data_IF_954914324662
#
_entry.id   IF_954914324662
#
_cell.length_a   1.000
_cell.length_b   1.000
_cell.length_c   1.000
_cell.angle_alpha   90.00
_cell.angle_beta   90.00
_cell.angle_gamma   90.00
#
_symmetry.space_group_name_H-M   'P 1'
#
loop_
_entity.id
_entity.type
_entity.pdbx_description
1 polymer ?
#
# COMPACT_ATOMS: atom_id res chain seq x y z
N UNK A 1 -16.76 5.89 7.21
CA UNK A 1 -16.17 4.67 6.51
C UNK A 1 -15.19 3.34 6.47
N UNK A 2 -15.83 2.91 6.20
CA UNK A 2 -14.45 1.47 6.97
C UNK A 2 -13.31 1.55 5.74
N UNK A 3 -12.28 1.20 6.47
CA UNK A 3 -10.64 1.51 6.27
C UNK A 3 -10.29 0.93 5.13
N UNK A 4 -11.03 -0.22 4.94
CA UNK A 4 -10.83 -1.37 3.92
C UNK A 4 -12.59 -1.75 3.02
N UNK A 5 -12.42 -1.39 1.92
CA UNK A 5 -13.74 -1.88 0.96
C UNK A 5 -13.52 -3.23 0.41
N UNK A 6 -14.44 -3.82 0.45
CA UNK A 6 -14.05 -4.86 -0.88
C UNK A 6 -14.75 -4.78 -1.79
N UNK A 7 -14.82 -5.08 -2.86
CA UNK A 7 -15.71 -5.03 -4.32
C UNK A 7 -15.36 -6.24 -4.91
N UNK A 8 -16.41 -7.39 -4.41
CA UNK A 8 -16.11 -8.94 -4.84
C UNK A 8 -17.44 -9.54 -5.61
N UNK A 9 -17.35 -10.36 -6.17
CA UNK A 9 -18.77 -10.89 -6.92
C UNK A 9 -18.92 -12.39 -6.01
N UNK A 10 -17.90 -12.39 -4.55
CA UNK A 10 -18.46 -13.37 -3.64
C UNK A 10 -18.27 -15.15 -4.57
N UNK A 11 -17.34 -15.18 -5.58
CA UNK A 11 -17.88 -16.23 -6.17
C UNK A 11 -15.96 -17.38 -6.31
N UNK A 12 -15.47 -16.67 -5.16
CA UNK A 12 -14.23 -17.16 -4.65
C UNK A 12 -14.33 -17.14 -3.30
N UNK A 13 -13.81 -18.40 -2.75
CA UNK A 13 -13.81 -18.56 -1.05
C UNK A 13 -12.67 -18.40 -0.58
N UNK A 14 -12.34 -16.82 -0.95
CA UNK A 14 -11.31 -16.32 0.03
C UNK A 14 -11.89 -15.60 1.16
N UNK A 15 -11.01 -15.72 2.25
CA UNK A 15 -11.14 -15.11 3.34
C UNK A 15 -10.69 -13.88 3.85
N UNK A 16 -11.94 -12.54 3.12
CA UNK A 16 -11.44 -11.06 3.31
C UNK A 16 -11.09 -10.79 4.78
N UNK A 17 -12.13 -11.56 5.39
CA UNK A 17 -11.22 -11.25 6.82
C UNK A 17 -10.04 -11.33 7.47
N UNK A 18 -9.10 -12.31 7.13
CA UNK A 18 -7.84 -12.99 7.12
C UNK A 18 -6.94 -10.89 6.89
N UNK A 19 -7.63 -11.15 5.35
CA UNK A 19 -6.85 -10.26 4.53
C UNK A 19 -6.98 -8.73 5.11
N UNK A 20 -8.32 -8.31 5.85
CA UNK A 20 -8.70 -7.10 6.21
C UNK A 20 -7.50 -6.49 7.80
N UNK A 21 -7.79 -8.10 8.19
CA UNK A 21 -6.61 -8.19 9.50
C UNK A 21 -5.11 -8.01 9.35
N UNK A 22 -4.80 -8.66 8.34
CA UNK A 22 -3.09 -8.15 7.87
C UNK A 22 -3.04 -6.22 7.49
N UNK A 23 -3.71 -6.03 6.94
CA UNK A 23 -3.85 -4.50 5.85
C UNK A 23 -3.99 -3.36 7.68
N UNK A 24 -4.99 -3.89 8.08
CA UNK A 24 -5.21 -3.19 9.37
C UNK A 24 -3.97 -3.12 10.68
N UNK A 25 -2.84 -4.39 10.53
CA UNK A 25 -1.63 -4.19 11.12
C UNK A 25 -0.95 -4.18 10.86
N UNK A 26 -0.61 -3.77 9.57
CA UNK A 26 0.55 -2.83 9.34
C UNK A 26 0.10 -1.58 8.90
N UNK A 27 -1.19 -0.91 8.89
CA UNK A 27 -1.42 0.57 9.21
C UNK A 27 -1.48 1.19 10.01
N UNK A 28 -1.43 -0.16 11.43
CA UNK A 28 -1.23 0.33 12.76
C UNK A 28 0.09 0.29 12.92
N UNK A 29 0.55 0.06 12.40
CA UNK A 29 2.23 -0.43 12.47
C UNK A 29 3.09 1.07 11.55
N UNK A 30 2.32 1.29 10.46
CA UNK A 30 2.94 2.83 9.77
C UNK A 30 2.79 3.73 10.34
N UNK A 31 1.44 3.89 11.20
CA UNK A 31 1.08 4.70 12.01
C UNK A 31 2.48 5.31 13.09
N UNK A 32 2.39 4.06 14.07
CA UNK A 32 3.39 4.45 15.04
C UNK A 32 4.60 4.12 14.41
N UNK A 33 5.33 3.97 13.19
CA UNK A 33 6.69 4.57 12.84
C UNK A 33 6.42 6.17 12.11
N UNK A 34 5.13 6.27 11.59
CA UNK A 34 5.27 8.07 11.26
C UNK A 34 5.45 9.00 12.78
N UNK A 35 4.68 8.29 13.92
CA UNK A 35 4.66 9.32 15.21
C UNK A 35 5.67 8.95 15.40
N UNK A 36 6.52 7.96 15.57
CA UNK A 36 7.91 7.92 16.20
C UNK A 36 8.96 9.09 15.13
N UNK A 37 9.15 9.12 14.19
CA UNK A 37 9.32 10.04 12.76
C UNK A 37 9.69 11.48 13.19
N UNK A 38 7.64 11.87 13.59
CA UNK A 38 7.65 13.09 13.71
C UNK A 38 7.71 13.50 15.34
N UNK A 39 8.11 12.70 16.37
CA UNK A 39 8.38 13.21 17.46
C UNK A 39 9.94 13.34 17.29
N UNK A 40 10.53 12.99 16.81
CA UNK A 40 12.57 13.12 16.63
C UNK A 40 12.64 14.41 15.90
N UNK A 41 11.32 14.86 14.66
CA UNK A 41 11.64 15.83 13.59
C UNK A 41 10.91 16.96 14.07
N UNK A 42 11.09 17.21 14.90
CA UNK A 42 10.00 18.82 15.77
C UNK A 42 10.97 19.97 14.73
N UNK A 43 10.96 20.44 13.51
CA UNK A 43 10.73 21.04 13.04
C UNK A 43 10.99 21.40 11.18
N UNK A 44 9.43 20.75 10.98
CA UNK A 44 9.56 21.49 9.57
C UNK A 44 8.10 20.93 9.11
N UNK A 45 6.97 21.62 9.04
CA UNK A 45 5.36 21.41 8.71
C UNK A 45 4.90 21.46 7.78
N UNK A 46 4.73 20.08 7.57
CA UNK A 46 4.24 19.41 6.98
C UNK A 46 3.44 17.90 7.50
N UNK A 47 2.46 18.26 8.26
CA UNK A 47 1.37 17.16 8.59
C UNK A 47 0.69 16.39 7.44
N UNK A 48 1.16 15.42 6.72
CA UNK A 48 0.74 15.04 5.78
C UNK A 48 -0.18 14.29 6.17
N UNK A 49 -1.85 14.67 6.25
CA UNK A 49 -2.66 14.20 6.04
C UNK A 49 -3.29 13.06 5.38
N UNK A 50 -2.51 11.88 5.99
CA UNK A 50 -3.08 10.54 5.63
C UNK A 50 -3.74 10.21 6.39
N UNK A 51 -4.54 10.74 7.26
CA UNK A 51 -5.57 10.35 8.78
C UNK A 51 -6.32 9.65 7.93
N UNK A 52 -6.60 7.81 8.20
CA UNK A 52 -7.07 7.08 6.99
C UNK A 52 -6.68 6.78 6.00
N UNK A 53 -5.87 6.37 5.59
CA UNK A 53 -5.82 5.88 4.52
C UNK A 53 -6.73 4.80 4.03
N UNK A 54 -7.56 4.76 3.27
CA UNK A 54 -8.46 3.59 3.50
C UNK A 54 -8.27 2.84 1.53
N UNK A 55 -7.84 1.86 1.87
CA UNK A 55 -7.60 0.79 1.26
C UNK A 55 -9.19 0.17 0.07
N UNK A 56 -9.13 -0.40 -1.03
CA UNK A 56 -9.91 -1.24 -1.54
C UNK A 56 -9.49 -2.13 -2.24
N UNK A 57 -10.05 -3.80 -1.61
CA UNK A 57 -9.93 -4.63 -2.26
C UNK A 57 -10.71 -4.93 -3.23
N UNK A 58 -10.43 -5.59 -4.92
CA UNK A 58 -11.10 -5.95 -6.34
C UNK A 58 -10.95 -7.09 -6.19
N UNK A 59 -11.67 -8.25 -6.10
CA UNK A 59 -11.63 -9.40 -6.68
C UNK A 59 -12.73 -9.54 -7.43
N UNK A 60 -12.21 -9.91 -8.98
CA UNK A 60 -13.39 -11.01 -9.81
C UNK A 60 -12.31 -12.22 -10.51
N UNK A 61 -13.26 -12.70 -10.89
CA UNK A 61 -12.62 -13.59 -12.02
C UNK A 61 -12.41 -12.96 -13.48
N UNK A 62 -13.06 -12.35 -13.81
CA UNK A 62 -12.76 -11.86 -15.06
C UNK A 62 -12.32 -10.55 -15.13
N UNK A 63 -10.83 -10.18 -15.75
CA UNK A 63 -10.38 -9.37 -15.58
C UNK A 63 -10.81 -7.45 -16.01
N UNK A 64 -11.59 -7.96 -16.74
CA UNK A 64 -12.15 -6.69 -17.80
C UNK A 64 -13.27 -6.00 -16.88
N UNK A 65 -13.97 -7.45 -15.74
CA UNK A 65 -14.90 -6.69 -14.12
C UNK A 65 -13.71 -6.01 -13.06
N UNK A 66 -12.86 -6.48 -12.99
CA UNK A 66 -11.94 -6.47 -12.24
C UNK A 66 -11.43 -4.58 -12.73
N UNK A 67 -11.23 -4.50 -13.96
CA UNK A 67 -10.60 -3.19 -14.70
C UNK A 67 -12.05 -2.13 -14.10
N UNK A 68 -13.08 -2.63 -14.39
CA UNK A 68 -14.36 -1.51 -15.07
C UNK A 68 -14.60 -1.46 -12.94
N UNK A 69 -14.75 -2.19 -12.17
CA UNK A 69 -15.06 -2.18 -10.87
C UNK A 69 -13.75 -1.43 -10.48
N UNK A 70 -12.77 -1.01 -10.78
CA UNK A 70 -11.35 -0.27 -10.57
C UNK A 70 -11.71 1.00 -10.73
N UNK A 71 -11.67 1.41 -11.62
CA UNK A 71 -12.40 2.32 -12.59
C UNK A 71 -13.28 3.36 -12.06
N UNK A 72 -14.39 2.38 -12.07
CA UNK A 72 -15.59 2.98 -10.96
C UNK A 72 -15.41 3.60 -9.62
N UNK A 73 -14.62 2.90 -8.94
CA UNK A 73 -14.56 3.55 -7.42
C UNK A 73 -13.44 4.28 -8.09
N UNK A 74 -12.16 4.66 -8.44
CA UNK A 74 -11.52 5.87 -8.44
C UNK A 74 -11.97 7.14 -9.75
N UNK A 75 -13.11 6.59 -10.14
CA UNK A 75 -14.05 7.93 -10.89
C UNK A 75 -14.33 8.62 -9.58
N UNK A 76 -14.33 8.47 -8.54
CA UNK A 76 -14.76 9.33 -6.87
C UNK A 76 -13.87 9.71 -6.39
N UNK A 77 -12.91 8.40 -6.15
CA UNK A 77 -11.47 8.34 -5.57
C UNK A 77 -10.10 8.22 -6.18
N UNK A 78 -9.67 9.18 -7.13
CA UNK A 78 -8.76 8.71 -7.53
C UNK A 78 -7.21 8.29 -7.17
N UNK A 79 -7.30 8.61 -6.05
CA UNK A 79 -6.26 8.23 -4.87
C UNK A 79 -6.12 7.19 -4.22
N UNK A 80 -7.35 6.46 -4.47
CA UNK A 80 -7.97 5.41 -3.64
C UNK A 80 -6.74 4.14 -3.88
N UNK A 81 -6.11 3.60 -3.11
CA UNK A 81 -5.00 2.63 -3.16
C UNK A 81 -5.92 1.22 -3.57
N UNK A 82 -5.32 0.53 -4.36
CA UNK A 82 -6.31 -0.91 -4.86
C UNK A 82 -5.51 -1.62 -5.06
N UNK A 83 -5.73 -3.16 -4.12
CA UNK A 83 -5.40 -4.36 -4.51
C UNK A 83 -6.62 -5.19 -5.25
N UNK A 84 -5.84 -5.17 -6.55
CA UNK A 84 -6.34 -6.36 -7.34
C UNK A 84 -6.30 -7.84 -7.21
N UNK A 85 -7.30 -8.78 -7.30
CA UNK A 85 -7.41 -10.18 -7.44
C UNK A 85 -8.39 -10.54 -8.60
N UNK A 86 -7.45 -11.40 -9.12
CA UNK A 86 -7.89 -12.09 -10.28
C UNK A 86 -7.28 -13.64 -11.01
N UNK A 87 -8.28 -14.32 -11.24
CA UNK A 87 -7.35 -15.96 -12.17
C UNK A 87 -6.55 -15.54 -13.02
N UNK A 88 -7.31 -14.61 -13.72
CA UNK A 88 -6.39 -14.10 -15.16
C UNK A 88 -5.92 -15.29 -15.83
N UNK A 89 -7.28 -15.96 -16.20
CA UNK A 89 -6.60 -17.37 -17.29
C UNK A 89 -6.42 -16.76 -18.72
N UNK A 90 -7.18 -15.32 -18.49
CA UNK A 90 -6.52 -14.42 -19.63
C UNK A 90 -5.44 -13.85 -19.65
N UNK A 91 -4.00 -14.05 -20.26
CA UNK A 91 -3.20 -13.53 -20.19
C UNK A 91 -2.87 -12.04 -19.25
N UNK A 92 -2.47 -11.77 -18.73
CA UNK A 92 -2.32 -10.26 -17.33
C UNK A 92 -1.31 -9.51 -18.36
N UNK A 93 -1.47 -8.93 -19.78
CA UNK A 93 -1.06 -8.06 -20.25
C UNK A 93 -0.71 -7.09 -19.15
N UNK A 94 0.06 -6.60 -19.05
CA UNK A 94 0.69 -4.89 -18.59
C UNK A 94 -0.49 -4.02 -19.24
N UNK A 95 -0.99 -4.02 -20.11
CA UNK A 95 -1.91 -3.24 -21.14
C UNK A 95 -3.21 -3.59 -19.97
N UNK A 96 -3.76 -4.62 -19.20
CA UNK A 96 -4.97 -4.48 -18.29
C UNK A 96 -4.84 -3.64 -17.14
N UNK A 97 -3.46 -3.60 -16.32
CA UNK A 97 -3.18 -2.43 -15.84
C UNK A 97 -3.01 -1.11 -16.00
N UNK A 98 -2.68 -0.76 -17.38
CA UNK A 98 -2.70 0.36 -17.88
C UNK A 98 -4.00 1.08 -18.07
N UNK A 99 -5.10 0.35 -18.29
CA UNK A 99 -6.30 0.81 -18.49
C UNK A 99 -7.42 0.86 -17.07
N UNK A 100 -6.52 0.50 -15.82
CA UNK A 100 -6.82 1.38 -14.36
C UNK A 100 -6.56 2.64 -14.40
N UNK A 101 -7.31 3.38 -14.34
CA UNK A 101 -7.02 5.05 -14.24
C UNK A 101 -6.89 5.86 -13.32
N UNK A 102 -6.56 6.73 -12.69
CA UNK A 102 -6.23 6.93 -10.85
C UNK A 102 -4.55 7.06 -11.05
N UNK A 103 -4.12 8.12 -9.88
CA UNK A 103 -3.04 8.20 -9.37
C UNK A 103 -2.76 7.54 -8.02
N UNK A 104 -3.73 6.78 -7.50
CA UNK A 104 -3.51 6.02 -6.46
C UNK A 104 -2.41 4.33 -7.04
N UNK A 105 -1.68 3.98 -5.90
CA UNK A 105 -1.21 2.79 -6.10
C UNK A 105 -2.07 1.69 -6.24
N UNK A 106 -1.31 1.04 -7.25
CA UNK A 106 -2.31 -0.51 -7.64
C UNK A 106 -1.37 -1.80 -7.26
N UNK A 107 -1.65 -2.32 -6.65
CA UNK A 107 -1.36 -4.07 -6.60
C UNK A 107 -1.92 -4.97 -7.13
N UNK A 108 -1.38 -6.10 -7.73
CA UNK A 108 -2.75 -6.69 -8.07
C UNK A 108 -1.61 -8.37 -7.85
N UNK A 109 -2.35 -9.18 -7.85
CA UNK A 109 -2.30 -10.23 -7.31
C UNK A 109 -3.27 -11.50 -7.79
N UNK A 110 -2.09 -12.68 -8.41
CA UNK A 110 -2.89 -13.69 -9.00
C UNK A 110 -3.89 -14.42 -7.95
N UNK A 111 -5.05 -15.35 -8.46
CA UNK A 111 -5.70 -16.01 -7.43
C UNK A 111 -5.19 -17.42 -8.09
N UNK A 112 -5.44 -18.13 -7.25
CA UNK A 112 -4.53 -19.63 -7.61
C UNK A 112 -5.16 -20.49 -6.60
N UNK A 113 -6.31 -21.45 -7.33
CA UNK A 113 -7.42 -21.68 -6.44
C UNK A 113 -6.32 -23.31 -5.62
N UNK A 114 -5.72 -23.59 -6.16
CA UNK A 114 -5.05 -24.67 -5.86
C UNK A 114 -4.02 -24.43 -4.75
N UNK A 115 -3.55 -23.29 -4.29
CA UNK A 115 -3.09 -22.75 -3.18
C UNK A 115 -3.46 -21.46 -2.88
N UNK A 116 -4.42 -21.53 -1.66
CA UNK A 116 -4.86 -20.24 -1.83
C UNK A 116 -4.47 -19.56 -0.38
N UNK A 117 -3.69 -20.22 0.27
CA UNK A 117 -2.61 -19.87 1.06
C UNK A 117 -1.70 -19.08 0.52
N UNK A 118 -1.64 -19.52 -0.39
CA UNK A 118 0.47 -18.04 -1.15
C UNK A 118 -0.48 -16.73 -1.17
N UNK A 119 -1.86 -16.33 -1.48
CA UNK A 119 -2.68 -15.27 -1.57
C UNK A 119 -1.95 -14.49 -0.36
N UNK A 120 -2.37 -15.21 0.96
CA UNK A 120 -1.77 -14.04 1.66
C UNK A 120 -0.69 -14.23 2.33
N UNK A 121 0.21 -15.29 1.93
CA UNK A 121 1.89 -14.94 2.26
C UNK A 121 1.84 -13.36 1.21
N UNK A 122 1.84 -13.88 -0.07
CA UNK A 122 1.88 -12.57 -0.62
C UNK A 122 1.75 -10.91 -0.35
N UNK A 123 0.20 -11.38 0.20
CA UNK A 123 -0.21 -9.82 0.43
C UNK A 123 0.82 -9.27 1.43
N UNK A 124 1.02 -10.57 2.70
CA UNK A 124 1.75 -10.28 3.60
C UNK A 124 3.37 -9.59 3.47
N UNK A 125 3.78 -10.34 2.75
CA UNK A 125 5.27 -10.11 2.38
C UNK A 125 5.42 -8.34 1.67
N UNK A 126 3.89 -8.21 0.44
CA UNK A 126 4.06 -6.77 0.04
C UNK A 126 4.11 -5.91 0.90
N UNK A 127 3.34 -6.20 2.17
CA UNK A 127 3.08 -5.20 2.87
C UNK A 127 4.36 -4.62 3.89
N UNK A 128 4.82 -6.02 4.21
CA UNK A 128 5.84 -5.90 5.17
C UNK A 128 7.20 -5.19 3.97
N UNK A 129 7.08 -5.87 3.18
CA UNK A 129 8.44 -5.16 2.44
C UNK A 129 8.46 -3.04 1.55
N UNK A 130 6.65 -2.60 1.65
CA UNK A 130 7.08 -1.50 1.77
C UNK A 130 7.27 -0.50 2.92
N UNK A 131 6.89 -1.32 3.86
CA UNK A 131 7.59 -0.82 5.20
C UNK A 131 9.02 -0.69 5.72
N UNK A 132 9.57 -1.71 5.13
CA UNK A 132 11.68 -1.78 4.85
C UNK A 132 11.88 -0.84 3.91
N UNK A 133 11.35 -0.78 3.04
CA UNK A 133 11.62 0.35 1.74
C UNK A 133 11.44 1.81 2.12
N UNK A 134 10.96 2.23 2.76
CA UNK A 134 10.14 3.47 3.66
C UNK A 134 11.33 3.80 4.54
N UNK A 135 11.71 2.66 5.48
CA UNK A 135 13.23 2.68 6.03
C UNK A 135 14.46 3.04 5.33
N UNK A 136 14.59 2.37 4.19
CA UNK A 136 15.79 2.68 3.49
C UNK A 136 15.93 3.92 3.00
N UNK A 137 14.92 4.65 2.32
CA UNK A 137 14.55 5.63 1.71
C UNK A 137 14.91 7.32 2.44
N UNK A 138 14.97 6.97 3.93
CA UNK A 138 15.37 7.69 4.71
C UNK A 138 16.86 7.73 4.81
N UNK A 139 17.06 9.37 4.30
CA UNK A 139 18.60 9.21 4.36
C UNK A 139 19.14 9.41 5.49
N UNK A 140 20.17 8.44 6.33
CA UNK A 140 20.73 8.54 7.43
C UNK A 140 21.69 9.94 6.99
N UNK A 141 20.82 10.77 8.31
CA UNK A 141 21.49 12.11 8.55
C UNK A 141 22.02 12.17 9.74
N UNK A 142 22.86 11.27 9.96
CA UNK A 142 24.11 10.95 10.62
C UNK A 142 25.71 10.69 9.73
N UNK A 143 26.34 11.60 10.05
CA UNK A 143 27.08 12.63 11.03
C UNK A 143 28.15 12.97 10.32
N UNK A 144 28.36 14.20 10.00
CA UNK A 144 29.98 15.17 10.09
C UNK A 144 29.72 16.11 10.90
N UNK A 145 30.90 15.61 12.40
CA UNK A 145 30.98 16.79 12.79
C UNK A 145 31.32 18.18 12.62
N UNK A 146 30.88 19.30 13.04
CA UNK A 146 31.47 20.41 12.99
C UNK A 146 33.14 20.50 13.73
N UNK A 147 34.09 20.47 12.97
CA UNK A 147 35.52 20.76 13.37
C UNK A 147 35.46 22.34 13.44
N UNK A 148 34.60 22.65 14.61
CA UNK A 148 34.97 24.37 15.21
C UNK A 148 36.67 24.26 16.18
N UNK A 149 37.43 24.45 15.14
CA UNK A 149 39.20 24.97 15.57
C UNK A 149 38.31 26.37 16.29
N UNK A 150 38.80 26.48 17.59
CA UNK A 150 39.08 28.07 17.90
C UNK A 150 40.81 28.08 17.69
N UNK A 151 41.05 29.80 17.54
CA UNK A 151 41.73 30.01 17.96
C UNK A 151 42.20 31.63 17.44
N UNK A 152 41.55 32.39 18.16
CA UNK A 152 42.32 33.18 18.93
C UNK A 152 43.01 34.74 18.56
N UNK A 153 42.46 35.89 18.93
CA UNK A 153 43.05 37.07 19.15
C UNK A 153 44.87 36.92 19.36
N UNK A 154 44.86 37.75 18.65
CA UNK A 154 46.24 38.92 19.46
C UNK A 154 46.66 39.86 17.87
#
# INVERSE_FOLDING_TARGET
MERITVLSDGSRGIAYEHIIELFNEWMEEEQEESIRSEEQNQKLGSSSTWGRSCYCIVDYMDASQAVSASNAIRAFLPQLPLLVITDFQSSIRRQHVQQITGNGVIKMMLWNQSEPHQLYLDIQKWLYSTLQDQEKAMPSVMSIQKYTRRGHSH
#
